data_IF_512376675093
#
_entry.id   IF_512376675093
#
_cell.length_a   1.000
_cell.length_b   1.000
_cell.length_c   1.000
_cell.angle_alpha   90.00
_cell.angle_beta   90.00
_cell.angle_gamma   90.00
#
_symmetry.space_group_name_H-M   'P 1'
#
loop_
_entity.id
_entity.type
_entity.pdbx_description
1 polymer ?
#
# COMPACT_ATOMS: atom_id res chain seq x y z
N UNK A 1 27.66 -4.04 -33.09
CA UNK A 1 28.93 -3.47 -32.71
C UNK A 1 29.22 -4.06 -31.35
N UNK A 2 29.60 -5.13 -30.96
CA UNK A 2 30.39 -5.75 -29.69
C UNK A 2 29.52 -6.27 -28.80
N UNK A 3 29.13 -6.91 -28.11
CA UNK A 3 29.72 -8.22 -28.13
C UNK A 3 31.28 -8.31 -27.21
N UNK A 4 31.09 -8.38 -26.18
CA UNK A 4 32.72 -8.85 -25.51
C UNK A 4 32.18 -9.58 -24.40
N UNK A 5 33.02 -10.83 -24.57
CA UNK A 5 33.17 -12.06 -23.84
C UNK A 5 34.63 -12.02 -23.60
N UNK A 6 34.85 -12.84 -22.26
CA UNK A 6 36.04 -13.49 -21.76
C UNK A 6 36.53 -12.32 -20.28
N UNK A 7 36.23 -13.36 -19.38
CA UNK A 7 36.99 -14.23 -18.70
C UNK A 7 38.42 -13.67 -18.30
N UNK A 8 38.70 -14.17 -17.45
CA UNK A 8 39.89 -14.44 -16.64
C UNK A 8 39.82 -14.90 -14.83
N UNK A 9 39.80 -15.87 -14.41
CA UNK A 9 40.42 -16.49 -13.13
C UNK A 9 41.51 -15.70 -12.51
N UNK A 10 41.22 -15.36 -11.12
CA UNK A 10 42.44 -15.52 -9.99
C UNK A 10 41.71 -16.05 -8.51
N UNK A 11 42.33 -17.04 -8.81
CA UNK A 11 42.56 -17.79 -7.56
C UNK A 11 43.08 -16.71 -6.18
N UNK A 12 42.51 -16.49 -4.85
CA UNK A 12 43.51 -15.40 -3.87
C UNK A 12 43.26 -16.03 -2.60
N UNK A 13 43.16 -17.35 -1.98
CA UNK A 13 43.25 -17.35 -0.60
C UNK A 13 44.11 -16.78 0.21
N UNK A 14 43.78 -15.27 0.95
CA UNK A 14 45.04 -14.71 2.18
C UNK A 14 43.75 -14.25 3.59
N UNK A 15 44.11 -15.29 4.01
CA UNK A 15 43.78 -15.31 5.63
C UNK A 15 44.28 -14.04 6.34
N UNK A 16 43.26 -13.31 6.78
CA UNK A 16 43.48 -12.01 7.34
C UNK A 16 42.65 -12.02 8.77
N UNK A 17 42.66 -12.62 9.90
CA UNK A 17 42.41 -12.32 11.39
C UNK A 17 42.48 -10.53 11.43
N UNK A 18 41.42 -10.08 11.15
CA UNK A 18 40.94 -9.06 11.23
C UNK A 18 40.29 -8.81 12.19
N UNK A 19 39.96 -8.69 13.80
CA UNK A 19 38.84 -8.27 14.64
C UNK A 19 38.13 -7.11 14.33
N UNK A 20 37.22 -7.00 13.06
CA UNK A 20 36.10 -6.65 13.09
C UNK A 20 35.60 -6.12 14.55
N UNK A 21 35.03 -4.79 14.89
CA UNK A 21 34.34 -4.69 16.37
C UNK A 21 33.47 -4.32 15.39
N UNK A 22 32.27 -5.35 15.62
CA UNK A 22 31.11 -5.57 15.24
C UNK A 22 30.30 -4.26 16.46
N UNK A 23 30.33 -3.28 15.83
CA UNK A 23 29.71 -2.29 16.61
C UNK A 23 27.94 -2.83 16.43
N UNK A 24 27.15 -2.67 17.78
CA UNK A 24 26.17 -2.96 18.07
C UNK A 24 25.15 -2.46 17.35
N UNK A 25 24.77 -2.67 16.33
CA UNK A 25 23.87 -2.04 15.41
C UNK A 25 22.72 -2.39 16.43
N UNK A 26 22.25 -0.58 16.54
CA UNK A 26 21.20 -0.39 17.34
C UNK A 26 20.42 -0.93 16.81
N UNK A 27 19.27 -2.38 17.37
CA UNK A 27 17.81 -2.30 16.69
C UNK A 27 17.65 -1.20 16.44
N UNK A 28 16.88 -0.94 15.58
CA UNK A 28 15.49 0.16 15.24
C UNK A 28 14.46 -0.06 16.14
N UNK A 29 13.82 0.59 16.83
CA UNK A 29 12.72 0.16 17.24
C UNK A 29 11.71 -0.40 16.24
N UNK A 30 11.51 -2.10 16.54
CA UNK A 30 10.38 -2.10 15.86
C UNK A 30 8.66 -1.00 15.33
N UNK A 31 8.30 -0.99 14.19
CA UNK A 31 6.85 -0.39 14.34
C UNK A 31 6.48 -1.07 14.72
N UNK A 32 5.74 -0.40 16.03
CA UNK A 32 4.58 -0.82 16.72
C UNK A 32 3.59 -1.49 15.63
N UNK A 33 2.74 -2.71 15.35
CA UNK A 33 1.96 -3.28 14.90
C UNK A 33 0.19 -2.27 15.17
N UNK A 34 -0.62 -1.90 14.02
CA UNK A 34 -1.67 -1.09 14.24
C UNK A 34 -2.54 -1.69 15.17
N UNK A 35 -3.30 -1.23 16.17
CA UNK A 35 -4.44 -2.21 16.71
C UNK A 35 -5.82 -1.93 16.52
N UNK A 36 -6.78 -2.19 16.84
CA UNK A 36 -7.74 -1.95 16.58
C UNK A 36 -8.58 -0.50 17.01
N UNK A 37 -8.02 0.01 17.91
CA UNK A 37 -8.40 1.75 18.00
C UNK A 37 -7.50 2.14 16.40
N UNK A 38 -6.47 2.14 16.11
CA UNK A 38 -5.88 2.72 15.00
C UNK A 38 -6.61 2.33 13.46
N UNK A 39 -7.31 0.96 13.41
CA UNK A 39 -8.07 0.81 12.72
C UNK A 39 -10.09 1.17 12.09
N UNK A 40 -10.03 1.42 13.60
CA UNK A 40 -11.42 2.07 14.25
C UNK A 40 -11.57 3.68 13.51
N UNK A 41 -10.17 4.43 14.07
CA UNK A 41 -9.31 5.74 13.61
C UNK A 41 -9.70 6.06 11.95
N UNK A 42 -8.92 5.10 11.36
CA UNK A 42 -8.78 5.43 10.21
C UNK A 42 -10.27 5.55 9.65
N UNK A 43 -10.79 3.97 9.63
CA UNK A 43 -12.05 4.20 9.12
C UNK A 43 -12.90 5.01 9.25
N UNK A 44 -12.97 5.85 10.31
CA UNK A 44 -14.25 6.66 10.82
C UNK A 44 -13.62 7.93 10.16
N UNK A 45 -12.68 8.62 9.72
CA UNK A 45 -12.11 9.52 8.67
C UNK A 45 -12.18 9.00 7.37
N UNK A 46 -11.73 7.99 6.94
CA UNK A 46 -12.05 7.79 5.31
C UNK A 46 -13.62 7.80 5.44
N UNK A 47 -14.60 7.28 5.91
CA UNK A 47 -16.17 7.67 5.96
C UNK A 47 -16.40 9.18 6.29
N UNK A 48 -15.71 10.12 6.81
CA UNK A 48 -16.00 11.29 6.36
C UNK A 48 -16.12 11.72 5.34
N UNK A 49 -14.44 11.28 5.02
CA UNK A 49 -14.25 12.21 4.10
C UNK A 49 -14.94 11.79 2.23
N UNK A 50 -15.70 10.08 2.71
CA UNK A 50 -16.14 9.59 1.54
C UNK A 50 -17.92 10.17 1.78
N UNK A 51 -18.52 10.41 2.84
CA UNK A 51 -19.53 11.15 3.17
C UNK A 51 -19.60 12.76 2.49
N UNK A 52 -18.87 13.42 2.26
CA UNK A 52 -18.72 14.63 1.79
C UNK A 52 -19.07 14.66 0.10
N UNK A 53 -19.07 14.06 -0.35
CA UNK A 53 -19.03 13.52 -1.79
C UNK A 53 -20.82 13.06 -1.89
N UNK A 54 -21.57 13.67 -2.84
CA UNK A 54 -22.68 12.51 -3.27
C UNK A 54 -22.75 11.10 -3.59
N UNK A 55 -23.50 10.75 -3.47
CA UNK A 55 -24.26 9.10 -3.49
C UNK A 55 -23.26 8.00 -4.65
N UNK A 56 -23.88 9.09 -5.67
CA UNK A 56 -23.44 8.83 -7.19
C UNK A 56 -22.06 8.88 -7.81
N UNK A 57 -21.38 10.07 -6.78
CA UNK A 57 -19.96 10.08 -6.98
C UNK A 57 -19.19 8.97 -7.05
N UNK A 58 -18.17 8.56 -8.14
CA UNK A 58 -17.22 7.53 -8.64
C UNK A 58 -16.38 7.53 -7.32
N UNK A 59 -15.44 8.39 -7.31
CA UNK A 59 -14.63 7.93 -6.07
C UNK A 59 -15.15 8.01 -4.72
N UNK A 60 -16.53 8.32 -4.30
CA UNK A 60 -17.47 7.61 -3.05
C UNK A 60 -17.51 6.01 -3.41
N UNK A 61 -17.60 5.63 -4.49
CA UNK A 61 -18.15 4.45 -4.71
C UNK A 61 -16.84 3.39 -4.67
N UNK A 62 -16.02 3.79 -5.06
CA UNK A 62 -14.33 3.18 -5.12
C UNK A 62 -13.96 3.36 -3.43
N UNK A 63 -13.93 4.58 -2.87
CA UNK A 63 -13.63 5.03 -1.59
C UNK A 63 -14.77 3.83 -0.36
N UNK A 64 -15.84 3.80 -0.78
CA UNK A 64 -16.91 2.60 -0.25
C UNK A 64 -16.53 1.68 -0.18
N UNK A 65 -15.87 0.53 -1.46
CA UNK A 65 -15.59 -0.40 -1.83
C UNK A 65 -14.23 -0.98 -1.17
N UNK A 66 -13.18 -0.18 -0.51
CA UNK A 66 -12.38 0.06 0.25
C UNK A 66 -12.36 -0.14 1.56
N UNK A 67 -13.22 0.53 2.48
CA UNK A 67 -14.09 0.96 3.53
C UNK A 67 -14.61 -0.83 3.89
N UNK A 68 -15.41 -1.10 2.65
CA UNK A 68 -15.62 -2.53 3.22
C UNK A 68 -14.77 -3.64 3.35
N UNK A 69 -13.39 -3.58 2.89
CA UNK A 69 -12.41 -4.55 2.92
C UNK A 69 -12.09 -4.09 4.26
N UNK A 70 -11.25 -2.84 4.22
CA UNK A 70 -11.26 -2.54 5.87
C UNK A 70 -11.82 -3.32 6.91
N UNK A 71 -13.20 -2.91 6.62
CA UNK A 71 -13.95 -3.81 7.87
C UNK A 71 -13.90 -5.58 7.95
N UNK A 72 -14.02 -5.74 6.61
CA UNK A 72 -13.63 -7.30 6.77
C UNK A 72 -12.16 -7.65 7.26
N UNK A 73 -11.11 -6.88 6.80
CA UNK A 73 -10.02 -7.38 7.50
C UNK A 73 -9.80 -7.22 9.07
N UNK A 74 -10.65 -6.00 9.46
CA UNK A 74 -10.39 -5.37 10.98
C UNK A 74 -11.44 -7.08 11.57
N UNK A 75 -12.33 -6.99 10.98
CA UNK A 75 -13.03 -8.82 11.91
C UNK A 75 -11.82 -10.15 11.61
N UNK A 76 -11.20 -10.03 10.63
CA UNK A 76 -9.98 -10.76 10.87
C UNK A 76 -8.89 -11.23 11.47
N UNK A 77 -8.44 -9.64 12.70
CA UNK A 77 -8.03 -9.10 13.36
C UNK A 77 -6.50 -9.22 11.96
N UNK A 78 -6.76 -8.39 11.31
CA UNK A 78 -5.75 -8.23 10.37
C UNK A 78 -5.87 -6.87 10.53
N UNK A 79 -5.46 -5.83 11.22
CA UNK A 79 -5.52 -3.96 11.66
C UNK A 79 -4.43 -3.52 11.07
N UNK A 80 -3.45 -3.62 10.37
CA UNK A 80 -2.42 -2.98 9.54
C UNK A 80 -3.07 -3.16 7.85
N UNK A 81 -3.67 -4.20 7.67
CA UNK A 81 -4.68 -4.21 6.00
C UNK A 81 -5.92 -3.12 6.42
N UNK A 82 -6.39 -3.32 7.51
CA UNK A 82 -7.50 -2.40 7.68
C UNK A 82 -7.06 -0.92 7.77
N UNK A 83 -6.04 -0.42 8.09
CA UNK A 83 -5.38 1.09 7.86
C UNK A 83 -5.02 0.66 6.56
N UNK A 84 -4.50 0.05 5.94
CA UNK A 84 -3.97 0.25 4.72
C UNK A 84 -4.96 0.70 3.84
N UNK A 85 -6.24 -0.58 3.94
CA UNK A 85 -7.77 -0.64 2.95
C UNK A 85 -8.37 1.10 3.35
N UNK A 86 -8.68 1.93 4.54
CA UNK A 86 -8.96 2.77 4.56
C UNK A 86 -8.47 4.02 4.28
N UNK A 87 -6.90 3.92 4.32
CA UNK A 87 -6.09 5.02 3.58
C UNK A 87 -6.19 5.14 2.25
N UNK A 88 -6.23 3.64 1.53
CA UNK A 88 -6.57 3.92 0.00
C UNK A 88 -8.31 4.48 -0.26
N UNK A 89 -9.20 3.76 0.69
CA UNK A 89 -10.19 5.04 0.26
C UNK A 89 -10.44 6.27 0.62
N UNK A 90 -9.43 7.02 1.59
CA UNK A 90 -9.25 8.18 1.54
C UNK A 90 -8.41 9.12 0.46
N UNK A 91 -7.37 8.25 -0.45
CA UNK A 91 -6.98 8.33 -1.23
C UNK A 91 -8.06 8.47 -2.75
N UNK A 92 -8.81 7.49 -2.47
CA UNK A 92 -9.77 7.83 -3.44
C UNK A 92 -10.79 9.08 -3.53
N UNK A 93 -10.63 8.99 -2.42
CA UNK A 93 -12.17 10.49 -2.41
C UNK A 93 -10.58 12.02 -2.29
N UNK A 94 -9.32 12.15 -2.22
CA UNK A 94 -8.83 12.98 -2.32
C UNK A 94 -8.19 13.32 -3.56
N UNK A 95 -8.17 12.35 -4.24
CA UNK A 95 -7.40 12.10 -5.45
C UNK A 95 -8.53 12.08 -6.49
N UNK A 96 -8.91 11.97 -6.71
CA UNK A 96 -10.91 11.99 -7.40
C UNK A 96 -10.06 10.93 -8.87
N UNK A 97 -9.44 9.98 -8.71
CA UNK A 97 -8.96 9.02 -9.76
C UNK A 97 -10.07 8.83 -10.86
N UNK A 98 -11.26 9.46 -10.65
CA UNK A 98 -12.26 8.34 -11.11
C UNK A 98 -13.39 9.74 -12.09
N UNK A 99 -12.97 10.82 -11.48
CA UNK A 99 -13.58 11.81 -12.02
C UNK A 99 -13.61 11.38 -13.70
N UNK A 100 -15.26 11.27 -14.78
CA UNK A 100 -15.17 11.72 -15.83
C UNK A 100 -15.94 13.22 -15.95
N UNK A 101 -15.44 13.45 -17.49
CA UNK A 101 -15.91 14.34 -18.52
C UNK A 101 -17.61 14.62 -18.14
N UNK A 102 -18.04 15.44 -18.04
CA UNK A 102 -19.70 15.67 -18.85
C UNK A 102 -19.82 14.98 -20.32
N UNK A 103 -20.64 13.82 -19.98
CA UNK A 103 -21.04 12.83 -21.07
C UNK A 103 -20.49 11.73 -21.00
N UNK A 104 -19.13 11.38 -20.51
CA UNK A 104 -18.36 10.11 -20.29
C UNK A 104 -19.36 9.31 -19.64
N UNK A 105 -18.84 7.99 -19.76
CA UNK A 105 -19.39 6.72 -19.15
C UNK A 105 -18.19 5.73 -18.85
N UNK A 106 -18.18 5.20 -17.44
CA UNK A 106 -17.24 4.40 -16.68
C UNK A 106 -17.02 3.14 -18.16
N UNK A 107 -16.03 2.67 -18.70
CA UNK A 107 -16.26 1.27 -19.72
C UNK A 107 -15.56 0.90 -18.66
N UNK A 108 -16.78 -0.05 -18.34
CA UNK A 108 -17.13 -1.72 -18.02
C UNK A 108 -16.26 -2.78 -19.04
N UNK A 109 -15.33 -3.30 -18.42
CA UNK A 109 -14.54 -4.69 -19.41
C UNK A 109 -15.51 -5.38 -19.60
N UNK A 110 -15.62 -6.30 -20.70
CA UNK A 110 -17.05 -7.09 -21.17
C UNK A 110 -16.08 -8.69 -20.86
N UNK A 111 -16.76 -9.61 -20.74
CA UNK A 111 -16.15 -11.17 -20.34
C UNK A 111 -15.41 -11.37 -21.76
N UNK A 112 -15.10 -10.63 -22.78
CA UNK A 112 -14.46 -11.15 -24.08
C UNK A 112 -13.31 -10.27 -24.59
N UNK A 113 -12.92 -9.43 -23.77
CA UNK A 113 -11.86 -8.13 -23.98
C UNK A 113 -10.25 -8.79 -23.36
#
# INVERSE_FOLDING_TARGET
>A
MHLLRFAICTFGLLAGLGSAMASPGAAAPASEEPTQEDCNVAVAEARALAAALPSDHLSRYFAERHLHQALVEAGNGEFDECVDMAARASDEVRERRHELAPGEKLKVLGAHE
#
